data_IF_561772408347
#
_entry.id   IF_561772408347
#
_cell.length_a   1.000
_cell.length_b   1.000
_cell.length_c   1.000
_cell.angle_alpha   90.00
_cell.angle_beta   90.00
_cell.angle_gamma   90.00
#
_symmetry.space_group_name_H-M   'P 1'
#
loop_
_entity.id
_entity.type
_entity.pdbx_description
1 polymer ?
#
# COMPACT_ATOMS: atom_id res chain seq x y z
N UNK A 1 18.22 -10.39 14.07
CA UNK A 1 18.32 -10.24 12.49
C UNK A 1 18.30 -8.40 12.34
N UNK A 2 19.53 -8.10 11.60
CA UNK A 2 19.24 -7.05 11.18
C UNK A 2 18.69 -6.07 10.35
N UNK A 3 17.35 -6.52 9.79
CA UNK A 3 16.62 -6.01 9.07
C UNK A 3 15.22 -5.68 10.22
N UNK A 4 15.16 -6.15 11.46
CA UNK A 4 14.08 -6.34 12.62
C UNK A 4 14.56 -4.97 13.63
N UNK A 5 15.72 -4.94 13.75
CA UNK A 5 16.46 -3.64 14.51
C UNK A 5 16.45 -2.49 13.58
N UNK A 6 17.06 -2.30 12.17
CA UNK A 6 16.40 -1.75 11.50
C UNK A 6 15.20 -1.15 10.97
N UNK A 7 14.17 -1.46 11.18
CA UNK A 7 12.85 -1.61 11.65
C UNK A 7 12.80 -0.64 12.57
N UNK A 8 13.19 -1.22 13.93
CA UNK A 8 12.65 -0.76 14.76
C UNK A 8 13.39 0.76 14.94
N UNK A 9 14.13 0.83 14.59
CA UNK A 9 15.07 2.28 14.53
C UNK A 9 14.24 3.20 13.74
N UNK A 10 14.14 2.78 12.66
CA UNK A 10 13.73 3.87 11.17
C UNK A 10 12.20 4.22 11.39
N UNK A 11 11.49 2.75 11.60
CA UNK A 11 9.88 2.65 10.98
C UNK A 11 8.90 3.21 12.32
N UNK A 12 9.64 2.74 13.19
CA UNK A 12 9.49 3.02 14.80
C UNK A 12 9.93 3.95 15.79
N UNK A 13 10.97 4.67 15.20
CA UNK A 13 11.48 5.94 15.68
C UNK A 13 12.30 5.88 16.86
N UNK A 14 12.55 4.21 17.37
CA UNK A 14 13.77 4.36 18.60
C UNK A 14 14.57 5.20 18.21
N UNK A 15 15.18 6.22 19.05
CA UNK A 15 16.89 6.79 19.01
C UNK A 15 16.64 8.12 18.44
N UNK A 16 15.03 8.52 18.49
CA UNK A 16 14.83 10.09 17.86
C UNK A 16 14.67 10.12 16.18
N UNK A 17 14.62 9.01 15.79
CA UNK A 17 14.27 8.82 14.35
C UNK A 17 12.65 9.18 13.79
N UNK A 18 12.22 9.31 14.99
CA UNK A 18 10.71 9.38 14.55
C UNK A 18 10.01 10.12 13.74
N UNK A 19 10.80 11.09 12.99
CA UNK A 19 10.65 12.13 11.85
C UNK A 19 10.59 11.20 10.08
N UNK A 20 11.17 9.47 10.10
CA UNK A 20 11.76 9.38 9.03
C UNK A 20 10.35 8.69 8.58
N UNK A 21 9.20 8.06 9.48
CA UNK A 21 8.28 7.43 8.83
C UNK A 21 6.99 8.72 8.47
N UNK A 22 7.32 9.57 9.06
CA UNK A 22 5.69 10.88 8.88
C UNK A 22 6.62 11.20 7.13
N UNK A 23 7.92 11.34 7.17
CA UNK A 23 8.66 11.69 6.30
C UNK A 23 8.15 10.97 4.68
N UNK A 24 8.60 9.98 4.69
CA UNK A 24 8.29 8.81 3.97
C UNK A 24 6.83 9.13 3.51
N UNK A 25 6.17 8.89 4.32
CA UNK A 25 4.50 8.97 4.54
C UNK A 25 3.97 10.26 3.21
N UNK A 26 5.17 11.25 3.73
CA UNK A 26 4.69 12.29 3.14
C UNK A 26 4.97 12.26 1.19
N UNK A 27 6.49 12.04 1.15
CA UNK A 27 6.60 11.69 -0.15
C UNK A 27 5.74 10.39 -1.23
N UNK A 28 5.52 9.81 -0.31
CA UNK A 28 4.82 8.66 -1.30
C UNK A 28 3.49 9.38 -1.47
N UNK A 29 2.79 10.25 -0.66
CA UNK A 29 2.16 11.07 -0.84
C UNK A 29 1.45 12.03 -1.91
N UNK A 30 2.84 12.79 -1.69
CA UNK A 30 2.93 13.64 -2.80
C UNK A 30 3.86 12.80 -4.23
N UNK A 31 3.69 11.85 -4.41
CA UNK A 31 4.08 10.90 -5.62
C UNK A 31 3.00 10.26 -5.93
N UNK A 32 1.93 10.48 -5.25
CA UNK A 32 0.73 9.59 -5.60
C UNK A 32 -0.30 10.69 -6.38
N UNK A 33 -0.03 11.81 -5.40
CA UNK A 33 -1.13 13.31 -6.01
C UNK A 33 -0.70 13.68 -7.40
N UNK A 34 1.15 13.09 -7.70
CA UNK A 34 1.65 13.64 -8.94
C UNK A 34 1.31 12.89 -9.75
N UNK A 35 1.06 11.93 -9.30
CA UNK A 35 0.76 10.47 -10.57
C UNK A 35 -0.40 10.25 -11.13
N UNK A 36 -1.47 10.77 -10.25
CA UNK A 36 -2.80 10.86 -10.41
C UNK A 36 -2.98 12.00 -11.11
N UNK A 37 -2.35 13.41 -10.87
CA UNK A 37 -3.04 14.55 -11.81
C UNK A 37 -2.18 14.29 -12.84
N UNK A 38 -0.77 13.56 -13.49
CA UNK A 38 -0.11 13.04 -14.68
C UNK A 38 -1.23 11.80 -15.22
N UNK A 39 -1.53 11.35 -14.83
CA UNK A 39 -2.80 10.54 -15.34
C UNK A 39 -3.99 10.90 -15.83
N UNK A 40 -4.73 12.20 -15.13
CA UNK A 40 -5.74 12.30 -15.81
C UNK A 40 -5.62 13.64 -16.81
N UNK A 41 -4.58 14.12 -16.48
CA UNK A 41 -3.94 14.97 -17.56
C UNK A 41 -3.27 14.42 -18.97
N UNK A 42 -3.39 13.23 -18.81
CA UNK A 42 -2.85 12.25 -20.00
C UNK A 42 -3.92 11.73 -20.66
N UNK A 43 -5.35 11.59 -19.79
CA UNK A 43 -6.24 11.53 -20.18
C UNK A 43 -6.88 12.53 -20.86
N UNK A 44 -6.58 13.70 -20.76
CA UNK A 44 -7.29 14.84 -21.40
C UNK A 44 -8.69 15.55 -20.19
N UNK A 45 -9.13 14.93 -19.50
CA UNK A 45 -9.72 15.03 -18.34
C UNK A 45 -9.32 16.28 -17.65
N UNK A 46 -9.13 17.72 -18.08
CA UNK A 46 -8.48 18.85 -16.92
C UNK A 46 -9.62 19.52 -16.27
N UNK A 47 -10.54 19.16 -16.31
CA UNK A 47 -11.93 19.57 -15.32
C UNK A 47 -12.87 19.00 -14.85
N UNK A 48 -12.95 19.05 -13.54
CA UNK A 48 -14.08 18.35 -12.36
C UNK A 48 -15.46 17.87 -13.45
N UNK A 49 -15.45 18.77 -14.32
CA UNK A 49 -17.29 18.69 -15.17
C UNK A 49 -17.30 17.42 -16.09
N UNK A 50 -15.83 16.96 -16.63
CA UNK A 50 -16.52 15.25 -17.47
C UNK A 50 -15.79 14.63 -16.02
N UNK A 51 -15.12 14.67 -14.73
CA UNK A 51 -15.47 13.53 -13.81
C UNK A 51 -17.05 12.90 -13.77
N UNK A 52 -17.74 14.15 -13.22
CA UNK A 52 -19.13 14.29 -13.12
C UNK A 52 -19.81 13.82 -14.42
N UNK A 53 -19.74 13.80 -15.79
CA UNK A 53 -20.46 13.87 -16.91
C UNK A 53 -20.12 12.47 -17.38
N UNK A 54 -18.97 11.73 -16.42
CA UNK A 54 -18.71 10.04 -16.32
C UNK A 54 -18.40 9.22 -15.18
N UNK A 55 -19.28 9.72 -14.32
CA UNK A 55 -19.43 9.46 -12.91
C UNK A 55 -19.04 7.59 -12.14
N UNK A 56 -19.95 7.13 -13.32
CA UNK A 56 -20.77 6.00 -13.13
C UNK A 56 -18.81 4.79 -13.82
N UNK A 57 -18.59 5.69 -14.42
CA UNK A 57 -17.08 4.75 -15.24
C UNK A 57 -15.80 5.12 -14.17
N UNK A 58 -15.65 6.14 -13.62
CA UNK A 58 -14.83 6.48 -12.64
C UNK A 58 -15.46 5.58 -11.38
N UNK A 59 -16.43 5.48 -10.92
CA UNK A 59 -16.56 4.79 -9.56
C UNK A 59 -16.59 3.29 -10.08
N UNK A 60 -17.05 2.80 -10.78
CA UNK A 60 -17.01 1.32 -11.09
C UNK A 60 -15.29 0.95 -11.42
N UNK A 61 -14.65 1.99 -11.75
CA UNK A 61 -13.45 1.58 -12.36
C UNK A 61 -12.10 2.07 -11.17
N UNK A 62 -12.94 3.08 -10.02
CA UNK A 62 -12.12 3.31 -9.09
C UNK A 62 -12.40 1.73 -7.59
N UNK A 63 -13.57 1.38 -7.80
CA UNK A 63 -13.70 -0.08 -6.58
C UNK A 63 -13.03 -0.69 -7.25
N UNK A 64 -12.66 -1.38 -9.04
CA UNK A 64 -12.21 -2.02 -9.24
C UNK A 64 -11.42 -2.60 -8.48
N UNK A 65 -10.35 -1.30 -8.96
CA UNK A 65 -8.21 -0.89 -8.39
C UNK A 65 -8.90 -1.11 -7.27
N UNK A 66 -9.58 -0.59 -6.51
CA UNK A 66 -9.35 -0.45 -4.98
C UNK A 66 -9.52 -1.80 -4.54
N UNK A 67 -10.77 -2.71 -4.68
CA UNK A 67 -10.94 -4.13 -4.36
C UNK A 67 -9.68 -5.21 -4.76
N UNK A 68 -9.57 -4.67 -6.39
CA UNK A 68 -8.14 -5.62 -6.56
C UNK A 68 -6.88 -5.37 -5.49
N UNK A 69 -6.30 -3.86 -5.42
CA UNK A 69 -5.03 -3.51 -4.47
C UNK A 69 -5.72 -4.18 -3.12
N UNK A 70 -6.78 -4.09 -2.56
CA UNK A 70 -6.81 -4.69 -1.29
C UNK A 70 -7.03 -6.30 -0.95
N UNK A 71 -7.76 -7.17 -2.42
CA UNK A 71 -7.15 -8.27 -2.35
C UNK A 71 -5.77 -8.52 -2.87
N UNK A 72 -5.11 -7.88 -3.43
CA UNK A 72 -3.88 -8.39 -3.79
C UNK A 72 -2.68 -7.96 -2.50
N UNK A 73 -2.82 -7.02 -2.20
CA UNK A 73 -2.04 -6.60 -0.42
C UNK A 73 -2.46 -7.42 0.64
N UNK A 74 -3.59 -8.05 0.85
CA UNK A 74 -4.10 -9.21 1.22
C UNK A 74 -3.16 -10.89 1.00
N UNK A 75 -3.61 -11.11 -0.12
CA UNK A 75 -2.77 -12.42 -0.91
C UNK A 75 -1.21 -12.11 -0.21
N UNK A 76 -0.89 -11.04 -1.19
CA UNK A 76 0.62 -11.53 -1.24
C UNK A 76 1.05 -11.23 0.65
N UNK A 77 0.74 -10.00 1.41
CA UNK A 77 0.94 -10.33 2.59
C UNK A 77 1.22 -11.28 3.62
N UNK A 78 -0.21 -11.94 3.26
CA UNK A 78 -0.90 -13.58 4.34
C UNK A 78 -0.47 -14.75 4.17
N UNK A 79 -0.66 -14.68 2.75
CA UNK A 79 -0.15 -15.88 1.78
C UNK A 79 1.28 -16.22 1.52
N UNK A 80 1.88 -15.01 0.41
CA UNK A 80 3.31 -15.09 -0.36
C UNK A 80 4.23 -14.73 0.97
N UNK A 81 4.15 -13.45 1.68
CA UNK A 81 4.77 -12.98 2.50
C UNK A 81 4.95 -14.40 3.35
N UNK A 82 3.58 -14.57 4.43
CA UNK A 82 4.15 -15.60 5.34
C UNK A 82 4.50 -16.64 5.29
N UNK A 83 4.64 -17.64 3.87
CA UNK A 83 5.01 -18.71 3.58
C UNK A 83 6.47 -18.55 3.28
N UNK A 84 7.04 -17.49 2.76
CA UNK A 84 8.28 -17.07 2.68
C UNK A 84 9.02 -16.83 3.60
N UNK A 85 8.14 -16.16 4.75
CA UNK A 85 8.40 -15.68 6.26
C UNK A 85 9.16 -17.23 7.06
N UNK A 86 8.04 -18.29 6.70
CA UNK A 86 8.19 -19.81 7.81
C UNK A 86 9.18 -20.27 7.05
N UNK A 87 9.59 -20.48 5.72
CA UNK A 87 10.78 -20.79 5.29
C UNK A 87 12.47 -20.46 5.54
N UNK A 88 12.06 -19.03 5.78
CA UNK A 88 13.15 -18.32 6.33
C UNK A 88 13.67 -18.79 7.86
N UNK A 89 12.72 -19.33 8.50
CA UNK A 89 12.38 -19.40 9.82
C UNK A 89 12.45 -18.40 10.93
N UNK A 90 10.92 -17.85 10.52
CA UNK A 90 10.46 -16.58 11.23
C UNK A 90 9.18 -17.35 11.61
N UNK A 91 8.99 -16.85 13.11
CA UNK A 91 7.77 -17.27 13.78
C UNK A 91 6.73 -16.55 13.64
N UNK A 92 6.38 -16.50 11.65
CA UNK A 92 5.13 -15.92 11.42
C UNK A 92 3.89 -17.13 11.29
N UNK A 93 4.20 -18.48 11.33
CA UNK A 93 3.09 -19.48 11.63
C UNK A 93 1.74 -18.79 12.16
N UNK A 94 1.42 -18.37 13.42
CA UNK A 94 0.67 -17.37 14.24
C UNK A 94 -0.27 -16.62 13.03
N UNK A 95 0.59 -16.03 12.36
CA UNK A 95 -0.17 -15.18 11.20
C UNK A 95 -0.77 -15.99 9.90
N UNK A 96 -0.94 -17.41 10.16
CA UNK A 96 -1.56 -17.94 8.82
C UNK A 96 -3.49 -17.91 9.01
N UNK A 97 -4.05 -17.50 7.83
CA UNK A 97 -5.36 -16.78 8.16
C UNK A 97 -6.03 -18.69 7.98
N UNK A 98 -5.53 -19.65 7.70
CA UNK A 98 -6.15 -20.83 6.94
C UNK A 98 -5.69 -21.75 8.22
N UNK A 99 -4.85 -21.31 9.45
CA UNK A 99 -4.50 -22.61 10.14
C UNK A 99 -5.61 -22.34 12.00
N UNK A 100 -6.17 -21.08 11.88
CA UNK A 100 -6.83 -20.99 13.05
C UNK A 100 -8.75 -21.39 12.64
N UNK A 101 -8.50 -22.75 12.56
CA UNK A 101 -9.62 -23.45 12.24
C UNK A 101 -9.48 -25.16 12.96
#
# INVERSE_FOLDING_TARGET
SAAASLSDTLYWGLDGWGWFRPTLLCISFLLLVGGIVIYFRNRGICTLDDALRQRRKVINTTLLILTTSITLYLFLNYVVLTEIGILLGLPWESSRVWVSG
#
